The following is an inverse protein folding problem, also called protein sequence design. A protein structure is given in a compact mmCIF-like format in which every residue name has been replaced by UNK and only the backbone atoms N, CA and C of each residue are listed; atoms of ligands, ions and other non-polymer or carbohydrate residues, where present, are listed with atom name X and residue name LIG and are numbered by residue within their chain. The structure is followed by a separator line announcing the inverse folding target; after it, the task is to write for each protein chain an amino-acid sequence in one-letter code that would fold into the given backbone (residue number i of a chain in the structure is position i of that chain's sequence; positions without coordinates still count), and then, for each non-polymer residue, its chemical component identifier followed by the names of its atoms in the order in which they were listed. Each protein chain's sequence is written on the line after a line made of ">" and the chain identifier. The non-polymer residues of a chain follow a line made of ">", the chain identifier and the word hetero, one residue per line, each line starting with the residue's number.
data_IF_953854115003
#
_entry.id   IF_953854115003
#
_cell.length_a   1.000
_cell.length_b   1.000
_cell.length_c   1.000
_cell.angle_alpha   90.00
_cell.angle_beta   90.00
_cell.angle_gamma   90.00
#
_symmetry.space_group_name_H-M   'P 1'
#
loop_
_entity.id
_entity.type
_entity.pdbx_description
1 polymer ?
#
# COMPACT_ATOMS: atom_id res chain seq x y z
N UNK A 1 11.82 -12.56 -17.25
CA UNK A 1 11.35 -13.66 -17.36
C UNK A 1 10.97 -14.52 -16.19
N UNK A 2 10.61 -13.86 -14.90
CA UNK A 2 10.71 -14.96 -13.91
C UNK A 2 10.05 -16.63 -13.94
N UNK A 3 10.61 -17.45 -13.94
CA UNK A 3 9.70 -18.70 -13.95
C UNK A 3 8.94 -18.73 -13.04
N UNK A 4 7.66 -19.66 -13.56
CA UNK A 4 6.24 -20.25 -12.59
C UNK A 4 6.77 -20.35 -11.28
N UNK A 5 7.67 -21.34 -11.33
CA UNK A 5 8.17 -22.10 -9.47
C UNK A 5 8.75 -20.82 -8.56
N UNK A 6 9.14 -19.99 -9.49
CA UNK A 6 9.68 -18.65 -8.64
C UNK A 6 8.87 -17.71 -8.01
N UNK A 7 7.73 -17.67 -9.10
CA UNK A 7 6.73 -16.67 -8.92
C UNK A 7 5.90 -17.09 -7.69
N UNK A 8 5.16 -18.73 -7.56
CA UNK A 8 4.66 -19.52 -6.57
C UNK A 8 5.68 -18.89 -5.71
N UNK A 9 7.17 -19.59 -5.48
CA UNK A 9 7.62 -19.59 -4.03
C UNK A 9 7.94 -18.09 -3.50
N UNK A 10 7.73 -17.00 -4.28
CA UNK A 10 7.66 -15.53 -3.63
C UNK A 10 5.96 -15.39 -3.21
N UNK A 11 5.12 -16.02 -3.58
CA UNK A 11 3.66 -15.79 -3.46
C UNK A 11 3.54 -16.20 -1.86
N UNK A 12 3.83 -17.45 -1.72
CA UNK A 12 4.02 -18.19 -0.23
C UNK A 12 4.26 -17.45 0.52
N UNK A 13 5.92 -16.92 0.14
CA UNK A 13 6.93 -15.77 1.15
C UNK A 13 5.96 -14.28 1.21
N UNK A 14 5.47 -14.02 0.24
CA UNK A 14 4.25 -12.79 0.63
C UNK A 14 3.43 -13.37 1.49
N UNK A 15 2.89 -14.36 1.81
CA UNK A 15 1.77 -14.85 2.54
C UNK A 15 2.42 -14.87 3.94
N UNK A 16 3.52 -15.36 4.17
CA UNK A 16 3.91 -15.08 5.44
C UNK A 16 4.08 -14.03 5.99
N UNK A 17 4.48 -13.06 5.26
CA UNK A 17 5.24 -11.92 5.65
C UNK A 17 3.53 -11.02 5.73
N UNK A 18 2.69 -11.11 5.48
CA UNK A 18 1.74 -10.62 5.53
C UNK A 18 0.71 -11.08 7.03
N UNK A 19 1.19 -12.40 7.34
CA UNK A 19 0.90 -12.92 8.16
C UNK A 19 1.49 -13.01 9.64
N UNK A 20 2.92 -12.29 9.17
CA UNK A 20 4.05 -11.79 10.58
C UNK A 20 3.35 -10.40 10.45
N UNK A 21 3.14 -10.01 9.38
CA UNK A 21 2.49 -8.18 9.58
C UNK A 21 1.27 -8.25 10.84
N UNK A 22 0.25 -9.19 9.96
CA UNK A 22 -0.83 -8.97 11.18
C UNK A 22 -0.63 -9.21 12.58
N UNK A 23 0.01 -10.55 12.90
CA UNK A 23 0.58 -10.98 14.12
C UNK A 23 1.02 -10.20 14.99
N UNK A 24 2.27 -9.12 14.45
CA UNK A 24 3.37 -7.92 15.15
C UNK A 24 2.37 -7.01 15.43
N UNK A 25 0.66 -6.79 15.07
CA UNK A 25 0.07 -5.59 15.26
C UNK A 25 0.33 -5.07 17.10
N UNK A 26 -0.17 -6.35 17.41
CA UNK A 26 0.27 -6.26 19.06
C UNK A 26 1.22 -5.03 19.82
N UNK A 27 2.67 -5.55 19.03
CA UNK A 27 3.66 -4.54 19.05
C UNK A 27 4.04 -3.22 18.75
N UNK A 28 3.44 -3.56 17.26
CA UNK A 28 2.46 -1.80 17.01
C UNK A 28 2.04 -0.74 17.56
N UNK A 29 0.61 -1.79 18.17
CA UNK A 29 -0.35 -1.02 19.03
C UNK A 29 0.35 -0.83 20.38
N UNK A 30 1.23 -1.58 20.81
CA UNK A 30 1.67 -1.21 22.09
C UNK A 30 3.19 0.49 21.88
N UNK A 31 3.45 0.31 20.61
CA UNK A 31 4.63 1.08 20.61
C UNK A 31 3.77 2.46 20.06
N UNK A 32 2.73 2.61 19.45
CA UNK A 32 1.77 3.70 19.29
C UNK A 32 0.95 4.49 20.34
N UNK A 33 0.84 3.61 21.31
CA UNK A 33 -0.03 4.04 22.53
C UNK A 33 1.10 4.39 23.54
N UNK A 34 2.00 4.09 23.54
CA UNK A 34 3.14 5.00 24.50
C UNK A 34 3.93 6.10 23.84
N UNK A 35 3.97 6.00 22.50
CA UNK A 35 4.08 7.63 21.80
C UNK A 35 3.20 8.26 21.97
N UNK A 36 1.57 8.24 21.54
CA UNK A 36 0.61 9.00 21.70
C UNK A 36 0.66 9.46 22.75
N UNK A 37 0.83 8.43 23.98
CA UNK A 37 0.22 9.07 25.65
C UNK A 37 1.95 9.81 26.08
N UNK A 38 3.10 9.83 25.16
CA UNK A 38 3.86 10.84 25.48
C UNK A 38 3.85 12.50 25.07
N UNK A 39 2.99 12.29 24.13
CA UNK A 39 2.37 13.53 23.38
C UNK A 39 1.10 14.32 23.99
N UNK A 40 0.75 13.61 25.32
CA UNK A 40 -0.60 13.50 26.22
C UNK A 40 -1.66 13.17 26.09
N UNK A 41 -1.75 12.42 24.67
CA UNK A 41 -3.47 11.66 24.73
C UNK A 41 -3.02 11.01 25.86
N UNK A 42 -5.21 10.59 26.09
CA UNK A 42 -5.46 10.15 27.21
C UNK A 42 -5.11 8.23 26.33
N UNK A 43 -5.30 7.58 27.48
CA UNK A 43 -5.13 6.11 27.06
C UNK A 43 -6.09 5.54 26.08
N UNK A 44 -7.26 5.82 26.60
CA UNK A 44 -8.66 5.77 25.89
C UNK A 44 -8.58 6.28 24.76
N UNK A 45 -8.69 7.56 24.51
CA UNK A 45 -8.65 7.83 22.98
C UNK A 45 -7.20 7.41 22.24
N UNK A 46 -6.02 7.10 22.49
CA UNK A 46 -4.82 6.54 21.68
C UNK A 46 -5.78 5.15 21.44
N UNK A 47 -6.18 4.22 22.57
CA UNK A 47 -6.37 2.82 21.88
C UNK A 47 -7.92 3.14 21.13
N UNK A 48 -8.66 3.96 20.66
CA UNK A 48 -10.12 4.24 19.90
C UNK A 48 -9.14 4.49 18.49
N UNK A 49 -7.74 4.91 18.02
CA UNK A 49 -7.39 4.59 16.98
C UNK A 49 -6.25 3.53 16.96
N UNK A 50 -5.39 2.76 17.87
CA UNK A 50 -5.04 1.61 17.47
C UNK A 50 -5.75 0.54 17.28
N UNK A 51 -6.12 0.25 16.34
CA UNK A 51 -7.42 -0.51 16.11
C UNK A 51 -6.58 -1.55 14.40
N UNK A 52 -6.81 -2.76 14.28
CA UNK A 52 -6.55 -2.86 13.30
C UNK A 52 -7.83 -4.20 12.70
N UNK A 53 -8.51 -4.00 11.69
CA UNK A 53 -9.27 -4.44 10.68
C UNK A 53 -9.24 -4.92 9.66
N UNK A 54 -9.33 -6.36 9.42
CA UNK A 54 -9.25 -6.79 8.13
C UNK A 54 -10.78 -7.31 7.79
N UNK A 55 -11.00 -6.68 6.58
CA UNK A 55 -12.59 -7.23 6.00
C UNK A 55 -12.37 -8.25 5.57
N UNK A 56 -13.96 -8.85 4.77
CA UNK A 56 -14.03 -10.40 4.06
C UNK A 56 -13.36 -10.08 2.86
N UNK A 57 -12.55 -11.59 2.20
CA UNK A 57 -11.75 -11.73 1.39
C UNK A 57 -13.00 -11.46 -0.28
N UNK A 58 -13.12 -10.53 -0.68
CA UNK A 58 -13.72 -10.10 -1.61
C UNK A 58 -13.13 -10.71 -3.37
N UNK A 59 -13.50 -10.68 -4.05
CA UNK A 59 -13.22 -11.05 -5.81
C UNK A 59 -12.93 -10.12 -6.23
N UNK A 60 -11.22 -9.69 -6.36
CA UNK A 60 -10.81 -8.75 -7.15
C UNK A 60 -10.56 -8.99 -8.23
N UNK A 61 -10.32 -9.24 -9.40
CA UNK A 61 -9.95 -9.06 -10.65
C UNK A 61 -8.88 -8.43 -11.28
N UNK A 62 -8.87 -7.06 -11.12
CA UNK A 62 -8.74 -6.02 -11.65
C UNK A 62 -8.08 -4.66 -10.62
N UNK A 63 -6.75 -4.39 -11.02
CA UNK A 63 -6.92 -3.04 -10.17
C UNK A 63 -7.42 -1.87 -10.96
N UNK A 64 -8.45 -0.81 -10.85
CA UNK A 64 -7.85 0.80 -11.28
C UNK A 64 -6.68 1.14 -11.41
N UNK A 65 -6.37 1.94 -12.66
CA UNK A 65 -5.54 3.03 -12.51
C UNK A 65 -5.80 4.46 -12.34
N UNK A 66 -5.14 5.16 -12.46
CA UNK A 66 -5.58 6.84 -11.75
C UNK A 66 -5.95 7.37 -13.62
N UNK A 67 -5.84 6.86 -14.69
CA UNK A 67 -6.68 6.83 -16.05
C UNK A 67 -8.10 6.66 -15.65
N UNK A 68 -9.13 7.28 -16.01
CA UNK A 68 -10.52 7.36 -15.61
C UNK A 68 -10.90 6.17 -16.52
N UNK A 69 -11.72 5.30 -15.89
CA UNK A 69 -11.83 4.02 -16.64
C UNK A 69 -11.05 3.03 -17.14
N UNK A 70 -9.57 3.21 -16.88
CA UNK A 70 -8.72 2.19 -17.09
C UNK A 70 -8.29 1.31 -16.02
N UNK A 71 -8.04 -0.17 -16.40
CA UNK A 71 -8.11 -0.50 -15.30
C UNK A 71 -6.83 -2.04 -15.60
N UNK A 72 -5.93 -2.40 -14.48
CA UNK A 72 -4.57 -3.64 -14.82
C UNK A 72 -5.55 -4.92 -14.17
N UNK A 73 -5.28 -5.94 -14.72
CA UNK A 73 -5.35 -7.71 -14.17
C UNK A 73 -4.34 -7.15 -13.05
N UNK A 74 -4.97 -8.40 -12.08
CA UNK A 74 -3.99 -8.08 -10.73
C UNK A 74 -2.93 -9.23 -10.93
N UNK A 75 -1.78 -9.04 -10.84
CA UNK A 75 -0.54 -10.06 -10.93
C UNK A 75 -0.71 -10.87 -9.78
N UNK A 76 -0.07 -11.74 -9.54
CA UNK A 76 0.07 -12.86 -8.84
C UNK A 76 -0.03 -12.38 -7.28
N UNK A 77 1.54 -11.63 -6.78
CA UNK A 77 1.43 -11.12 -6.11
C UNK A 77 -0.10 -10.32 -5.27
N UNK A 78 -0.41 -9.49 -6.15
CA UNK A 78 -1.69 -8.85 -5.62
C UNK A 78 -2.83 -9.98 -5.62
N UNK A 79 -2.95 -10.83 -6.58
CA UNK A 79 -4.06 -12.06 -6.26
C UNK A 79 -3.88 -12.05 -4.95
N UNK A 80 -2.83 -12.58 -4.65
CA UNK A 80 -2.73 -13.40 -3.34
C UNK A 80 -3.25 -12.77 -1.84
N UNK A 81 -2.73 -11.46 -2.13
CA UNK A 81 -3.11 -10.16 -1.35
C UNK A 81 -4.67 -9.82 -0.54
N UNK A 82 -5.00 -9.87 -1.89
CA UNK A 82 -6.80 -10.02 -1.73
C UNK A 82 -7.56 -11.49 -1.90
N UNK A 83 -6.63 -12.14 -1.69
CA UNK A 83 -7.20 -13.39 -1.41
C UNK A 83 -6.86 -13.64 0.21
N UNK A 84 -5.77 -13.18 0.86
CA UNK A 84 -5.57 -13.34 2.01
C UNK A 84 -6.50 -12.48 2.57
N UNK A 85 -6.24 -10.68 2.51
CA UNK A 85 -7.45 -9.99 2.84
C UNK A 85 -8.05 -9.41 2.28
N UNK A 86 -9.06 -8.34 2.10
CA UNK A 86 -10.18 -7.46 1.23
C UNK A 86 -9.62 -5.95 1.62
N UNK A 87 -10.53 -5.84 3.05
CA UNK A 87 -9.98 -4.38 2.94
C UNK A 87 -9.11 -4.69 4.37
N UNK A 88 -7.82 -3.84 4.61
CA UNK A 88 -7.18 -4.26 5.54
C UNK A 88 -6.89 -2.45 6.18
N UNK A 89 -7.13 -2.65 7.30
CA UNK A 89 -7.39 -1.47 7.98
C UNK A 89 -5.99 -1.95 9.45
N UNK A 90 -4.57 -1.07 9.49
CA UNK A 90 -4.03 -0.97 10.64
C UNK A 90 -3.98 0.38 11.16
N UNK A 91 -2.93 0.71 12.20
CA UNK A 91 -2.51 2.14 12.87
C UNK A 91 -2.17 2.96 11.86
N UNK A 92 -1.45 2.33 11.27
CA UNK A 92 -0.29 3.53 10.45
C UNK A 92 -0.88 3.55 8.83
N UNK A 93 -1.60 2.29 8.12
CA UNK A 93 -1.60 1.97 7.16
C UNK A 93 -2.40 0.95 6.59
N UNK A 94 -3.70 2.36 5.53
CA UNK A 94 -4.52 1.68 5.39
C UNK A 94 -4.58 0.65 3.62
N UNK A 95 -4.54 -0.43 3.30
CA UNK A 95 -4.46 -1.26 2.07
C UNK A 95 -6.15 -1.54 1.84
N UNK A 96 -6.00 -0.84 0.71
CA UNK A 96 -7.37 -0.56 -0.12
C UNK A 96 -7.94 -1.75 -0.85
N UNK A 97 -9.71 -1.76 -1.09
CA UNK A 97 -10.18 -2.27 -2.01
C UNK A 97 -10.34 -1.44 -3.01
N UNK A 98 -10.25 -1.99 -4.79
CA UNK A 98 -10.35 -1.45 -5.74
C UNK A 98 -11.54 0.17 -5.47
N UNK A 99 -12.31 -0.26 -5.00
CA UNK A 99 -13.50 1.05 -4.65
C UNK A 99 -13.34 2.47 -3.82
N UNK A 100 -12.31 1.73 -2.86
CA UNK A 100 -11.38 2.91 -1.75
C UNK A 100 -10.72 3.23 -2.91
N UNK A 101 -9.46 2.91 -3.86
CA UNK A 101 -9.09 3.19 -4.63
C UNK A 101 -9.56 4.77 -5.36
N UNK A 102 -10.33 4.27 -6.03
CA UNK A 102 -11.14 4.89 -7.12
C UNK A 102 -12.01 6.30 -5.96
N UNK A 103 -12.60 6.31 -4.76
CA UNK A 103 -12.97 7.25 -4.02
C UNK A 103 -11.90 8.15 -3.72
N UNK A 104 -10.45 7.42 -3.43
CA UNK A 104 -9.52 8.36 -2.97
C UNK A 104 -8.93 9.28 -4.25
N UNK A 105 -8.87 8.36 -5.18
CA UNK A 105 -8.30 9.16 -6.51
C UNK A 105 -9.29 10.35 -6.96
N UNK A 106 -10.49 10.39 -6.28
CA UNK A 106 -11.62 11.37 -6.79
C UNK A 106 -11.57 12.31 -5.92
N UNK A 107 -10.90 12.32 -5.00
CA UNK A 107 -10.60 13.39 -3.84
C UNK A 107 -9.97 14.90 -4.63
N UNK A 108 -10.07 15.75 -4.14
CA UNK A 108 -9.18 17.17 -4.40
C UNK A 108 -8.23 17.31 -3.57
N UNK A 109 -7.71 16.58 -2.64
CA UNK A 109 -6.48 16.50 -1.77
C UNK A 109 -5.73 15.23 -2.92
N UNK A 110 -6.24 14.33 -3.26
CA UNK A 110 -5.22 13.49 -3.73
C UNK A 110 -4.75 14.17 -5.10
N UNK A 111 -5.54 14.63 -5.95
CA UNK A 111 -5.68 15.25 -7.51
C UNK A 111 -4.43 15.97 -6.93
N UNK A 112 -4.63 17.47 -6.12
CA UNK A 112 -3.49 18.29 -6.05
C UNK A 112 -2.21 17.38 -5.82
N UNK A 113 -1.87 16.58 -4.64
CA UNK A 113 -0.92 15.91 -4.36
C UNK A 113 -0.43 14.59 -6.00
N UNK A 114 -1.19 14.39 -6.47
CA UNK A 114 -0.90 13.83 -8.20
C UNK A 114 0.15 14.79 -8.80
N UNK A 115 -0.65 16.09 -9.10
CA UNK A 115 -0.14 17.44 -9.66
C UNK A 115 0.65 18.10 -9.08
N UNK A 116 0.79 17.96 -7.88
CA UNK A 116 2.44 18.33 -6.94
C UNK A 116 3.35 17.39 -7.36
N UNK A 117 3.77 16.26 -7.27
CA UNK A 117 4.27 15.13 -7.79
C UNK A 117 4.74 15.32 -9.10
N UNK A 118 3.53 15.40 -10.18
CA UNK A 118 3.81 15.75 -11.76
C UNK A 118 5.10 16.39 -11.38
N UNK A 119 4.63 17.71 -11.15
CA UNK A 119 5.23 19.06 -11.15
C UNK A 119 6.58 19.56 -10.67
N UNK A 120 6.94 19.14 -9.59
CA UNK A 120 7.84 19.71 -8.31
C UNK A 120 8.56 18.42 -7.95
N UNK A 121 8.13 17.06 -7.86
CA UNK A 121 8.69 15.78 -7.33
C UNK A 121 9.54 15.21 -8.77
N UNK A 122 10.59 15.42 -9.05
CA UNK A 122 11.56 15.16 -10.36
C UNK A 122 11.77 13.31 -9.80
N UNK A 123 11.56 12.97 -11.16
CA UNK A 123 11.84 11.31 -10.64
C UNK A 123 11.18 10.52 -9.79
N UNK A 124 9.72 10.99 -9.52
CA UNK A 124 8.72 10.48 -8.90
C UNK A 124 7.85 9.60 -9.55
N UNK A 125 6.55 8.69 -9.41
CA UNK A 125 6.05 7.88 -10.08
C UNK A 125 5.19 8.37 -10.92
N UNK A 126 4.46 9.58 -10.38
CA UNK A 126 3.58 10.77 -11.27
C UNK A 126 4.43 10.88 -12.48
N UNK A 127 5.55 11.63 -11.68
CA UNK A 127 6.26 12.15 -12.56
C UNK A 127 6.67 11.76 -13.85
N UNK A 128 7.26 10.45 -13.69
CA UNK A 128 7.65 9.46 -14.84
C UNK A 128 6.72 8.78 -15.63
N UNK A 129 5.56 8.16 -15.21
CA UNK A 129 4.84 7.55 -15.99
C UNK A 129 3.35 8.40 -15.53
N UNK A 130 2.48 7.39 -16.70
CA UNK A 130 1.11 8.41 -16.94
C UNK A 130 0.15 7.39 -16.70
N UNK A 131 -1.06 8.25 -16.06
CA UNK A 131 -2.23 7.70 -15.10
C UNK A 131 -2.33 6.40 -15.51
N UNK A 132 -2.64 5.76 -16.95
CA UNK A 132 -2.70 4.82 -16.64
C UNK A 132 -1.81 3.34 -16.86
N UNK A 133 -0.50 3.98 -15.67
CA UNK A 133 0.39 2.59 -15.44
C UNK A 133 0.70 3.09 -13.90
N UNK A 134 -0.59 3.50 -13.20
CA UNK A 134 -0.32 4.02 -11.82
C UNK A 134 -1.99 3.84 -11.46
N UNK A 135 -1.59 2.70 -9.96
CA UNK A 135 -2.42 2.67 -8.84
C UNK A 135 -2.56 2.89 -7.76
N UNK A 136 -3.30 3.49 -6.72
CA UNK A 136 -3.36 3.54 -5.05
C UNK A 136 -3.05 2.29 -4.80
N UNK A 137 -2.34 1.78 -3.96
CA UNK A 137 -2.37 0.82 -3.07
C UNK A 137 -2.99 0.70 -1.78
N UNK A 138 -2.30 1.69 -1.06
CA UNK A 138 -2.38 2.24 0.43
C UNK A 138 -2.16 3.74 0.54
N UNK A 139 -2.72 3.94 1.78
CA UNK A 139 -2.93 4.88 2.54
C UNK A 139 -2.24 4.90 3.98
N UNK A 140 -0.90 5.80 4.43
CA UNK A 140 -0.86 5.77 5.49
C UNK A 140 -1.67 7.13 6.07
N UNK A 141 -1.43 8.36 5.65
CA UNK A 141 -2.11 9.52 5.98
C UNK A 141 -2.29 10.18 5.01
N UNK A 142 -3.87 10.69 4.42
CA UNK A 142 -4.10 11.70 3.32
C UNK A 142 -3.88 12.73 3.54
N UNK A 143 -4.00 13.50 4.68
CA UNK A 143 -3.55 14.61 4.96
C UNK A 143 -2.33 15.11 4.91
N UNK A 144 -1.17 13.82 5.22
CA UNK A 144 0.22 14.08 4.79
C UNK A 144 0.81 13.20 3.61
N UNK A 145 -0.44 13.35 2.85
CA UNK A 145 0.20 12.77 1.38
C UNK A 145 1.17 11.55 1.55
N UNK A 146 0.76 10.73 2.45
CA UNK A 146 1.56 9.25 2.69
C UNK A 146 0.58 8.17 2.22
N UNK A 147 0.82 8.02 0.76
CA UNK A 147 0.34 7.43 -0.01
C UNK A 147 1.84 6.25 -0.58
N UNK A 148 1.24 4.72 -0.73
CA UNK A 148 2.00 3.41 -1.27
C UNK A 148 1.33 3.84 -3.03
N UNK A 149 1.99 3.58 -4.03
CA UNK A 149 1.54 3.49 -5.28
C UNK A 149 1.88 1.78 -5.93
N UNK A 150 1.53 1.68 -6.82
CA UNK A 150 1.50 0.55 -7.20
C UNK A 150 2.08 1.39 -8.82
N UNK A 151 3.26 0.84 -10.05
CA UNK A 151 3.87 0.88 -10.41
C UNK A 151 3.71 0.20 -11.89
N UNK A 152 2.76 0.20 -12.88
CA UNK A 152 2.88 -0.94 -13.91
C UNK A 152 4.11 -0.85 -14.65
N UNK A 153 5.48 -0.94 -14.85
CA UNK A 153 6.42 -1.05 -15.92
C UNK A 153 6.36 -1.45 -17.04
N UNK A 154 5.65 -2.34 -17.36
CA UNK A 154 4.90 -3.37 -18.46
C UNK A 154 3.65 -4.01 -18.21
N UNK A 155 2.96 -4.18 -19.45
CA UNK A 155 1.57 -5.23 -19.33
C UNK A 155 2.15 -6.85 -18.88
N UNK A 156 1.47 -7.17 -17.76
CA UNK A 156 1.40 -8.60 -17.18
C UNK A 156 2.51 -8.35 -16.56
N UNK A 157 3.48 -7.85 -16.59
CA UNK A 157 4.63 -7.94 -15.33
C UNK A 157 4.01 -7.39 -13.80
N UNK A 158 4.74 -7.91 -12.60
CA UNK A 158 4.34 -7.53 -11.12
C UNK A 158 4.62 -6.16 -10.94
N UNK A 159 3.84 -4.80 -10.09
CA UNK A 159 4.21 -3.92 -10.32
C UNK A 159 5.52 -3.84 -9.53
N UNK A 160 5.74 -2.73 -9.40
CA UNK A 160 6.24 -2.33 -8.23
C UNK A 160 6.24 -1.41 -7.34
N UNK A 161 5.77 -1.35 -5.97
CA UNK A 161 5.47 -0.21 -5.20
C UNK A 161 6.55 0.97 -4.76
N UNK A 162 5.89 1.97 -5.12
CA UNK A 162 6.70 3.01 -4.71
C UNK A 162 5.80 3.94 -3.47
N UNK A 163 6.61 4.17 -2.49
CA UNK A 163 6.27 4.49 -0.92
C UNK A 163 6.25 6.08 -0.69
N UNK A 164 5.34 7.15 -0.41
CA UNK A 164 5.64 8.44 0.03
C UNK A 164 5.35 8.81 1.58
N UNK A 165 6.54 9.05 2.05
CA UNK A 165 6.38 8.97 3.94
C UNK A 165 7.53 10.15 4.21
N UNK A 166 6.94 10.93 4.73
CA UNK A 166 7.94 11.26 5.71
C UNK A 166 8.93 12.18 4.55
N UNK A 167 9.03 12.96 3.06
CA UNK A 167 9.47 13.02 2.53
C UNK A 167 10.32 12.40 1.48
N UNK A 168 10.44 11.43 1.66
CA UNK A 168 11.23 10.00 1.56
C UNK A 168 9.92 9.58 0.58
N UNK A 169 11.11 8.98 0.05
CA UNK A 169 10.63 8.06 -1.67
C UNK A 169 11.00 6.28 -1.38
N UNK A 170 10.17 5.73 -0.90
CA UNK A 170 10.71 4.03 -1.20
C UNK A 170 10.29 3.38 -2.41
N UNK A 171 11.26 2.44 -3.34
CA UNK A 171 10.90 1.73 -3.85
C UNK A 171 11.22 0.77 -4.06
N UNK A 172 10.25 -0.69 -4.21
CA UNK A 172 10.42 -2.08 -4.19
C UNK A 172 10.11 -2.85 -5.60
N UNK A 173 10.66 -3.44 -5.50
CA UNK A 173 10.69 -4.47 -6.59
C UNK A 173 9.23 -4.96 -6.99
N UNK A 174 8.73 -5.26 -5.90
CA UNK A 174 7.63 -5.96 -5.97
C UNK A 174 6.57 -5.79 -4.86
N UNK A 175 5.30 -6.65 -4.82
CA UNK A 175 4.80 -6.35 -2.96
C UNK A 175 5.42 -6.96 -2.20
N UNK A 176 6.21 -8.19 -2.04
CA UNK A 176 6.75 -8.70 -1.01
C UNK A 176 7.98 -8.29 -0.08
N UNK A 177 8.48 -7.46 -1.20
CA UNK A 177 9.88 -6.35 -0.36
C UNK A 177 9.19 -5.57 -0.19
N UNK A 178 7.71 -5.00 -0.42
CA UNK A 178 7.38 -3.63 0.18
C UNK A 178 6.35 -3.90 1.71
N UNK A 179 6.08 -5.60 1.81
CA UNK A 179 5.51 -5.85 2.79
C UNK A 179 7.11 -6.19 3.95
N UNK A 180 7.65 -7.03 3.55
CA UNK A 180 9.04 -7.00 4.37
C UNK A 180 9.55 -5.49 4.81
N UNK A 181 9.44 -4.72 4.08
CA UNK A 181 9.54 -3.56 5.07
C UNK A 181 8.85 -2.75 5.88
N UNK A 182 7.69 -3.09 5.55
CA UNK A 182 6.11 -3.11 6.56
C UNK A 182 6.66 -3.52 7.95
N UNK A 183 7.22 -5.32 7.54
CA UNK A 183 7.26 -5.50 9.06
C UNK A 183 8.79 -5.39 9.98
N UNK A 184 9.23 -4.52 9.49
CA UNK A 184 10.55 -3.16 9.79
C UNK A 184 11.98 -4.26 9.00
N UNK A 185 12.06 -5.33 7.98
CA UNK A 185 13.14 -5.75 7.34
C UNK A 185 13.55 -4.96 6.44
N UNK A 186 14.97 -4.97 6.61
CA UNK A 186 16.25 -3.76 5.54
C UNK A 186 15.67 -4.63 3.95
N UNK A 187 15.87 -4.05 2.90
CA UNK A 187 16.19 -4.66 1.25
C UNK A 187 17.39 -5.54 1.90
N UNK A 188 17.48 -6.44 1.44
CA UNK A 188 18.74 -7.26 1.31
C UNK A 188 19.06 -6.71 -0.61
#
# INVERSE_FOLDING_TARGET
>A
MIGTDTVEGMVLELQDEMSQYQHQFGVRRNHFLAEAMSYGMSEEEARSYAIQSIGPVVPVAYMPTLAPGKTRPLSPMLAARYRYAGDWKDIDEHLLLPDEVLRIAGTEQFRSWISDMRNYWVESAPYRFGDDRLSLLSVASEEEGHFSMLVWKEPGEEPEVWTYALQHEYRFSHLLHWFKWLNGRSEE
#
